data_IF_068148492992
#
_entry.id   IF_068148492992
#
_cell.length_a   1.000
_cell.length_b   1.000
_cell.length_c   1.000
_cell.angle_alpha   90.00
_cell.angle_beta   90.00
_cell.angle_gamma   90.00
#
_symmetry.space_group_name_H-M   'P 1'
#
loop_
_entity.id
_entity.type
_entity.pdbx_description
1 polymer ?
#
# COMPACT_ATOMS: atom_id res chain seq x y z
N UNK A 1 -23.28 57.98 2.62
CA UNK A 1 -21.28 57.06 2.18
C UNK A 1 -21.62 55.99 3.10
N UNK A 2 -22.59 55.38 4.06
CA UNK A 2 -22.03 54.23 4.54
C UNK A 2 -22.60 52.99 3.73
N UNK A 3 -23.72 53.02 3.35
CA UNK A 3 -24.00 51.94 2.82
C UNK A 3 -23.56 51.59 1.52
N UNK A 4 -23.13 52.12 0.83
CA UNK A 4 -21.99 51.94 -0.34
C UNK A 4 -20.68 51.44 0.08
N UNK A 5 -20.06 51.61 1.22
CA UNK A 5 -18.93 50.77 1.83
C UNK A 5 -19.47 49.55 2.71
N UNK A 6 -20.74 49.17 2.97
CA UNK A 6 -21.68 48.12 3.58
C UNK A 6 -21.62 46.85 2.62
N UNK A 7 -21.61 47.46 0.93
CA UNK A 7 -22.17 47.16 -0.23
C UNK A 7 -20.80 46.21 -0.28
N UNK A 8 -19.76 46.89 -0.20
CA UNK A 8 -18.55 46.84 -0.86
C UNK A 8 -17.68 45.78 0.26
N UNK A 9 -17.86 46.13 1.33
CA UNK A 9 -17.82 44.51 2.84
C UNK A 9 -18.03 43.83 2.45
N UNK A 10 -19.60 43.17 1.91
CA UNK A 10 -20.32 42.56 1.82
C UNK A 10 -19.74 41.38 0.34
N UNK A 11 -19.96 42.30 -0.95
CA UNK A 11 -19.10 41.57 -1.84
C UNK A 11 -17.77 40.76 -2.06
N UNK A 12 -16.65 41.69 -0.75
CA UNK A 12 -15.39 41.34 -0.73
C UNK A 12 -15.43 39.24 -0.15
N UNK A 13 -16.34 39.60 1.53
CA UNK A 13 -16.70 38.65 2.00
C UNK A 13 -17.09 37.50 1.22
N UNK A 14 -18.24 37.99 -0.09
CA UNK A 14 -18.67 36.70 -0.72
C UNK A 14 -17.70 36.21 -1.41
N UNK A 15 -16.55 37.05 -1.87
CA UNK A 15 -15.65 36.16 -3.00
C UNK A 15 -14.44 35.53 -2.25
N UNK A 16 -14.07 35.87 -1.01
CA UNK A 16 -13.00 35.02 0.03
C UNK A 16 -13.36 33.64 0.55
N UNK A 17 -15.40 33.67 0.42
CA UNK A 17 -15.79 32.72 0.93
C UNK A 17 -16.09 31.24 -0.23
N UNK A 18 -15.98 32.31 -1.55
CA UNK A 18 -16.53 31.01 -2.49
C UNK A 18 -15.19 30.39 -2.99
N UNK A 19 -13.73 31.33 -2.67
CA UNK A 19 -12.46 30.71 -3.16
C UNK A 19 -12.18 29.41 -1.92
N UNK A 20 -12.91 29.37 -0.92
CA UNK A 20 -12.51 28.00 -0.08
C UNK A 20 -13.39 26.84 -0.55
N UNK A 21 -14.64 27.00 -0.95
CA UNK A 21 -15.90 25.84 -1.30
C UNK A 21 -15.04 24.74 -2.65
N UNK A 22 -14.07 25.71 -3.31
CA UNK A 22 -13.72 24.82 -4.38
C UNK A 22 -12.66 23.98 -4.73
N UNK A 23 -12.00 23.31 -3.14
CA UNK A 23 -11.08 22.94 -2.07
C UNK A 23 -11.45 21.43 -1.90
N UNK A 24 -12.71 21.17 -2.02
CA UNK A 24 -13.20 20.80 -0.98
C UNK A 24 -14.11 18.86 -2.05
N UNK A 25 -14.10 19.24 -3.07
CA UNK A 25 -14.23 17.94 -4.07
C UNK A 25 -13.52 16.64 -4.52
N UNK A 26 -12.44 16.79 -4.01
CA UNK A 26 -11.45 15.89 -4.85
C UNK A 26 -10.77 14.61 -4.02
N UNK A 27 -11.28 14.86 -2.51
CA UNK A 27 -10.37 13.41 -1.71
C UNK A 27 -11.79 12.69 -1.53
N UNK A 28 -11.60 11.84 -3.19
CA UNK A 28 -11.92 10.55 -3.22
C UNK A 28 -11.09 9.85 -2.57
N UNK A 29 -10.79 8.79 -1.00
CA UNK A 29 -10.14 8.02 -0.86
C UNK A 29 -10.71 6.84 -1.60
N UNK A 30 -9.48 6.03 -2.62
CA UNK A 30 -10.40 4.90 -3.10
C UNK A 30 -10.78 4.07 -2.31
N UNK A 31 -12.35 3.48 -2.94
CA UNK A 31 -12.95 2.55 -1.84
C UNK A 31 -12.83 1.00 -2.08
N UNK A 32 -12.19 1.03 -2.68
CA UNK A 32 -11.29 -0.31 -3.22
C UNK A 32 -9.93 -0.25 -3.49
N UNK A 33 -9.25 -0.10 -2.26
CA UNK A 33 -7.77 -0.82 -3.08
C UNK A 33 -7.67 -2.17 -3.03
N UNK A 34 -7.20 -2.56 -4.48
CA UNK A 34 -6.52 -3.69 -4.52
C UNK A 34 -5.53 -4.14 -4.03
N UNK A 35 -5.38 -4.94 -2.74
CA UNK A 35 -4.31 -5.28 -2.10
C UNK A 35 -3.84 -6.32 -2.81
N UNK A 36 -2.87 -6.47 -3.94
CA UNK A 36 -2.23 -7.50 -4.15
C UNK A 36 -1.40 -8.42 -3.13
N UNK A 37 -1.99 -9.43 -2.61
CA UNK A 37 -1.02 -9.84 -1.89
C UNK A 37 -1.35 -11.28 -1.38
N UNK A 38 -0.39 -12.47 -0.80
CA UNK A 38 -0.34 -13.68 -0.87
C UNK A 38 -1.59 -14.15 -0.46
N UNK A 39 -2.90 -15.10 -0.83
CA UNK A 39 -4.26 -15.37 -0.14
C UNK A 39 -3.71 -16.72 0.42
N UNK A 40 -2.66 -17.30 -0.28
CA UNK A 40 -2.41 -19.14 -0.08
C UNK A 40 -0.87 -18.78 -0.03
N UNK A 41 -0.23 -20.26 0.52
CA UNK A 41 1.20 -20.23 0.40
C UNK A 41 1.21 -21.77 0.30
N UNK A 42 2.46 -22.03 -0.37
CA UNK A 42 3.09 -23.32 -0.25
C UNK A 42 3.85 -23.80 0.80
N UNK A 43 3.97 -24.82 1.10
CA UNK A 43 4.83 -25.29 1.49
C UNK A 43 6.16 -26.19 0.80
N UNK A 44 6.11 -26.63 -0.48
CA UNK A 44 7.13 -26.94 -1.42
C UNK A 44 8.26 -26.28 -1.90
N UNK A 45 9.46 -26.74 -1.64
CA UNK A 45 10.86 -26.16 -1.61
C UNK A 45 10.49 -25.25 -3.06
N UNK A 46 11.19 -23.75 -2.95
CA UNK A 46 11.50 -23.57 -4.23
C UNK A 46 12.84 -24.42 -4.66
N UNK A 47 12.87 -24.66 -6.21
CA UNK A 47 13.74 -25.36 -6.84
C UNK A 47 15.50 -24.19 -6.36
N UNK A 48 16.31 -25.00 -6.11
CA UNK A 48 18.03 -24.01 -6.00
C UNK A 48 18.63 -23.29 -7.46
N UNK A 49 17.76 -23.84 -8.19
CA UNK A 49 18.04 -23.05 -10.07
C UNK A 49 17.05 -21.93 -10.14
N UNK A 50 16.26 -21.47 -9.09
CA UNK A 50 15.44 -20.18 -9.31
C UNK A 50 16.43 -19.26 -8.22
N UNK A 51 16.81 -18.33 -8.50
CA UNK A 51 17.44 -17.35 -8.08
C UNK A 51 16.73 -16.04 -7.40
N UNK A 52 16.88 -16.11 -6.11
CA UNK A 52 16.42 -15.16 -5.36
C UNK A 52 16.94 -13.84 -5.08
N UNK A 53 16.13 -12.75 -5.53
CA UNK A 53 16.79 -11.72 -5.22
C UNK A 53 16.69 -10.98 -3.98
N UNK A 54 15.45 -11.47 -3.33
CA UNK A 54 15.24 -10.81 -1.38
C UNK A 54 13.50 -11.79 -1.09
N UNK A 55 13.41 -11.42 0.04
CA UNK A 55 12.30 -11.91 0.71
C UNK A 55 11.54 -10.97 1.52
N UNK A 56 10.43 -10.90 1.72
CA UNK A 56 9.87 -10.09 2.02
C UNK A 56 8.73 -10.59 3.31
N UNK A 57 8.24 -10.36 4.60
CA UNK A 57 7.47 -11.55 5.94
C UNK A 57 6.49 -10.24 5.44
N UNK A 58 5.32 -11.05 5.18
CA UNK A 58 3.62 -10.85 5.17
C UNK A 58 3.19 -11.06 6.55
N UNK A 59 2.13 -10.33 7.15
CA UNK A 59 1.67 -10.47 7.88
C UNK A 59 0.07 -10.45 7.63
N UNK A 60 -0.42 -12.22 8.40
CA UNK A 60 -1.75 -11.75 7.96
C UNK A 60 -2.61 -11.05 8.56
N UNK A 61 -3.63 -10.54 7.21
CA UNK A 61 -4.61 -9.44 7.26
C UNK A 61 -5.81 -9.64 6.37
N UNK A 62 -6.63 -10.19 7.02
CA UNK A 62 -8.06 -10.39 5.87
C UNK A 62 -8.09 -9.32 4.35
N UNK A 63 -7.46 -10.30 3.79
CA UNK A 63 -7.95 -11.82 2.83
C UNK A 63 -6.73 -12.36 3.02
N UNK A 64 -5.77 -11.36 3.14
CA UNK A 64 -3.86 -12.25 3.40
C UNK A 64 -3.40 -12.86 4.55
N UNK A 65 -2.87 -14.01 3.99
CA UNK A 65 -2.44 -15.04 4.95
C UNK A 65 -1.21 -14.49 5.57
N UNK A 66 -0.82 -15.03 6.42
CA UNK A 66 1.17 -14.60 6.55
C UNK A 66 1.83 -15.83 5.92
N UNK A 67 2.94 -15.08 5.36
CA UNK A 67 3.41 -15.95 4.23
C UNK A 67 4.87 -14.56 4.17
N UNK A 68 6.17 -15.44 3.56
CA UNK A 68 7.22 -15.46 2.94
C UNK A 68 6.84 -15.35 1.41
N UNK A 69 7.25 -13.87 1.31
CA UNK A 69 7.49 -13.70 -0.38
C UNK A 69 8.87 -13.92 -0.45
N UNK A 70 9.23 -14.92 -1.50
CA UNK A 70 10.39 -14.51 -2.13
C UNK A 70 10.34 -13.64 -3.30
N UNK A 71 11.26 -13.13 -3.98
CA UNK A 71 11.25 -12.17 -5.16
C UNK A 71 12.16 -12.79 -5.66
N UNK A 72 11.73 -13.08 -7.02
CA UNK A 72 12.62 -13.21 -8.34
C UNK A 72 12.97 -12.36 -9.14
N UNK A 73 13.61 -12.38 -10.26
CA UNK A 73 13.61 -11.62 -11.40
C UNK A 73 12.38 -11.34 -12.15
N UNK A 74 11.28 -12.58 -12.21
CA UNK A 74 9.83 -12.55 -13.14
C UNK A 74 8.92 -12.56 -11.94
N UNK A 75 8.91 -13.41 -11.09
CA UNK A 75 7.78 -13.78 -10.05
C UNK A 75 7.99 -13.38 -8.65
N UNK A 76 6.70 -13.93 -7.73
CA UNK A 76 6.89 -13.88 -6.72
C UNK A 76 6.42 -14.86 -6.27
N UNK A 77 6.44 -15.65 -5.11
CA UNK A 77 6.72 -16.88 -5.00
C UNK A 77 6.22 -16.59 -3.08
N UNK A 78 4.97 -17.45 -2.79
CA UNK A 78 4.29 -17.10 -1.45
C UNK A 78 4.67 -18.45 -0.66
N UNK A 79 5.20 -18.26 0.39
CA UNK A 79 5.95 -19.65 0.95
C UNK A 79 5.36 -19.37 2.37
N UNK A 80 4.66 -20.73 3.19
CA UNK A 80 4.56 -21.13 4.36
C UNK A 80 5.34 -20.54 5.41
N UNK A 81 5.64 -19.57 6.43
CA UNK A 81 6.39 -19.02 7.13
C UNK A 81 7.00 -20.57 8.14
N UNK A 82 6.05 -21.37 8.60
CA UNK A 82 6.42 -22.51 9.74
C UNK A 82 7.18 -23.38 8.80
N UNK A 83 7.24 -23.32 6.98
CA UNK A 83 8.26 -24.83 6.80
C UNK A 83 9.31 -25.11 7.50
N UNK A 84 10.32 -26.07 6.92
CA UNK A 84 11.33 -26.44 8.21
C UNK A 84 12.76 -25.62 7.04
N UNK A 85 12.09 -25.58 5.77
CA UNK A 85 13.16 -25.32 4.63
C UNK A 85 13.09 -23.76 4.85
N UNK A 86 12.19 -22.59 5.33
CA UNK A 86 12.17 -21.29 5.22
C UNK A 86 13.60 -21.09 5.97
N UNK A 87 14.00 -20.83 7.52
CA UNK A 87 14.98 -20.79 8.16
C UNK A 87 16.31 -20.72 7.04
N UNK A 88 16.73 -21.97 6.42
CA UNK A 88 17.62 -22.20 5.82
C UNK A 88 17.84 -21.23 4.60
N UNK A 89 16.67 -21.32 3.89
CA UNK A 89 16.51 -20.44 2.71
C UNK A 89 16.75 -19.27 2.80
N UNK A 90 16.13 -18.71 3.84
CA UNK A 90 16.68 -16.94 4.61
C UNK A 90 17.74 -16.80 4.88
N UNK A 91 18.79 -17.56 5.14
CA UNK A 91 19.79 -17.38 5.60
C UNK A 91 20.62 -17.03 3.84
N UNK A 92 21.29 -15.27 4.35
CA UNK A 92 21.66 -15.58 2.84
C UNK A 92 20.82 -14.19 2.12
N UNK A 93 19.93 -14.23 2.56
CA UNK A 93 18.93 -13.30 1.47
C UNK A 93 18.58 -12.06 2.48
N UNK A 94 18.56 -11.08 1.06
CA UNK A 94 18.19 -9.67 2.11
C UNK A 94 16.72 -9.64 2.18
N UNK A 95 16.46 -9.34 3.47
CA UNK A 95 15.44 -8.82 3.56
C UNK A 95 14.56 -7.72 2.97
N UNK A 96 13.81 -7.25 2.33
CA UNK A 96 13.19 -6.24 1.38
C UNK A 96 11.99 -5.58 2.34
N UNK A 97 12.37 -4.87 3.19
CA UNK A 97 11.22 -3.61 4.46
C UNK A 97 10.80 -2.33 2.86
N UNK A 98 9.17 -2.12 3.11
CA UNK A 98 8.78 -1.18 2.83
C UNK A 98 8.82 0.42 3.16
#
# INVERSE_FOLDING_TARGET
MAWTSRLITIAVLITLIGCFTGALGNFRRPTRVGVTCCKTVSRGRIPPEIKLIGYKHQNALSPCVDAIIFYTEKDKYCSDPKARWIQHRLEGLKKIED
#
